data_IF_429929855166
#
_entry.id   IF_429929855166
#
_cell.length_a   1.000
_cell.length_b   1.000
_cell.length_c   1.000
_cell.angle_alpha   90.00
_cell.angle_beta   90.00
_cell.angle_gamma   90.00
#
_symmetry.space_group_name_H-M   'P 1'
#
loop_
_entity.id
_entity.type
_entity.pdbx_description
1 polymer ?
#
# COMPACT_ATOMS: atom_id res chain seq x y z
N UNK A 1 27.16 69.16 5.77
CA UNK A 1 28.61 69.29 6.07
C UNK A 1 28.80 67.65 6.08
N UNK A 2 29.52 67.83 4.39
CA UNK A 2 30.40 66.31 4.30
C UNK A 2 31.71 65.90 5.46
N UNK A 3 31.73 64.81 5.51
CA UNK A 3 32.52 63.85 4.62
C UNK A 3 32.08 62.21 4.82
N UNK A 4 32.30 61.03 4.27
CA UNK A 4 33.45 60.86 2.81
C UNK A 4 34.45 59.28 3.52
N UNK A 5 34.53 58.73 2.67
CA UNK A 5 35.84 57.69 2.67
C UNK A 5 35.88 56.12 3.58
N UNK A 6 35.74 54.91 3.49
CA UNK A 6 36.50 54.25 2.49
C UNK A 6 36.29 52.58 2.20
N UNK A 7 37.15 51.88 1.13
CA UNK A 7 36.54 51.15 1.01
C UNK A 7 37.19 49.45 1.37
N UNK A 8 36.42 48.22 0.76
CA UNK A 8 37.29 47.08 0.10
C UNK A 8 37.58 46.04 1.08
N UNK A 9 37.21 45.18 0.50
CA UNK A 9 37.84 43.46 0.74
C UNK A 9 36.37 42.59 0.45
N UNK A 10 36.94 41.91 -0.43
CA UNK A 10 37.28 40.64 -0.62
C UNK A 10 36.73 38.93 -0.13
N UNK A 11 37.24 37.85 -1.16
CA UNK A 11 36.80 36.84 -1.46
C UNK A 11 37.64 35.92 -0.93
N UNK A 12 37.06 34.92 0.11
CA UNK A 12 38.05 33.30 -0.37
C UNK A 12 37.32 32.31 -1.64
N UNK A 13 37.88 31.82 -2.52
CA UNK A 13 37.68 30.02 -3.22
C UNK A 13 38.23 29.57 -1.53
N UNK A 14 38.29 28.06 -1.53
CA UNK A 14 38.29 27.04 -0.71
C UNK A 14 38.43 25.81 -1.59
N UNK A 15 39.19 24.66 -2.32
CA UNK A 15 39.49 23.76 -2.99
C UNK A 15 39.33 22.59 -2.16
N UNK A 16 38.45 21.64 -3.21
CA UNK A 16 39.80 20.30 -3.03
C UNK A 16 39.67 19.49 -1.88
N UNK A 17 38.28 18.14 -2.17
CA UNK A 17 38.99 16.77 -1.17
C UNK A 17 38.51 15.51 -1.65
N UNK A 18 38.63 14.57 -2.35
CA UNK A 18 37.70 13.55 -2.82
C UNK A 18 38.67 12.28 -1.94
N UNK A 19 38.38 11.15 -0.67
CA UNK A 19 38.21 9.43 -1.42
C UNK A 19 37.16 9.32 -1.79
N UNK A 20 36.52 8.01 -2.76
CA UNK A 20 37.42 6.84 -3.19
C UNK A 20 35.92 5.75 -2.57
N UNK A 21 36.23 5.09 -3.98
CA UNK A 21 35.25 4.07 -4.19
C UNK A 21 35.10 2.72 -3.29
N UNK A 22 34.31 2.02 -2.29
CA UNK A 22 34.04 0.80 -2.75
C UNK A 22 32.56 0.03 -1.84
N UNK A 23 32.05 -0.64 -3.30
CA UNK A 23 31.43 -1.70 -2.86
C UNK A 23 29.99 -1.33 -2.00
N UNK A 24 29.27 -2.48 -2.56
CA UNK A 24 27.98 -3.32 -2.62
C UNK A 24 27.99 -4.18 -1.59
N UNK A 25 26.52 -3.99 -0.91
CA UNK A 25 25.42 -4.57 -0.22
C UNK A 25 24.65 -4.91 0.59
N UNK A 26 23.19 -5.15 0.28
CA UNK A 26 21.96 -5.56 0.73
C UNK A 26 21.63 -4.88 1.74
N UNK A 27 20.14 -4.45 1.29
CA UNK A 27 18.87 -4.37 2.22
C UNK A 27 18.86 -4.98 3.62
N UNK A 28 18.64 -4.99 4.37
CA UNK A 28 17.40 -5.63 5.44
C UNK A 28 16.89 -4.84 6.27
N UNK A 29 15.73 -5.30 6.87
CA UNK A 29 14.66 -4.16 7.47
C UNK A 29 14.31 -4.96 8.49
N UNK A 30 14.96 -4.73 9.64
CA UNK A 30 13.86 -5.60 10.99
C UNK A 30 13.31 -4.15 11.56
N UNK A 31 12.04 -3.81 11.96
CA UNK A 31 11.53 -3.22 12.66
C UNK A 31 11.70 -3.97 14.40
N UNK A 32 11.97 -3.02 14.73
CA UNK A 32 11.94 -3.02 16.55
C UNK A 32 10.76 -1.78 16.85
N UNK A 33 9.26 -3.02 17.75
CA UNK A 33 8.74 -2.10 18.19
C UNK A 33 9.08 -2.01 19.36
N UNK A 34 8.64 -0.40 20.16
CA UNK A 34 8.76 0.36 21.22
C UNK A 34 7.15 -0.44 21.92
N UNK A 35 7.36 -0.61 23.72
CA UNK A 35 6.43 -0.84 24.49
C UNK A 35 6.62 0.32 25.51
N UNK A 36 5.48 0.70 25.42
CA UNK A 36 4.49 1.31 26.95
C UNK A 36 3.53 1.81 26.78
N UNK A 37 2.55 2.81 27.80
CA UNK A 37 2.20 2.22 28.53
C UNK A 37 0.84 1.89 29.32
N UNK A 38 0.42 0.95 30.51
CA UNK A 38 -0.37 1.19 31.84
C UNK A 38 -1.91 1.98 31.73
N UNK A 39 -2.84 0.94 31.63
CA UNK A 39 -3.65 1.69 32.84
C UNK A 39 -4.99 0.75 33.37
N UNK A 40 -5.30 -0.25 34.31
CA UNK A 40 -4.99 0.17 36.09
C UNK A 40 -6.31 0.64 36.23
N UNK A 41 -7.23 -0.71 36.48
CA UNK A 41 -8.56 -0.35 37.76
C UNK A 41 -8.63 -2.28 38.36
N UNK A 42 -9.02 -2.51 39.14
CA UNK A 42 -9.38 -2.31 40.36
C UNK A 42 -9.62 -3.40 41.38
N UNK A 43 -9.18 -3.57 42.62
CA UNK A 43 -9.54 -3.93 43.95
C UNK A 43 -10.07 -5.56 43.73
N UNK A 44 -10.12 -6.08 44.93
CA UNK A 44 -10.11 -6.36 45.70
C UNK A 44 -9.12 -7.54 47.20
N UNK A 45 -8.26 -7.25 47.43
CA UNK A 45 -7.29 -7.93 48.40
C UNK A 45 -7.58 -7.85 49.84
N UNK A 46 -7.58 -9.01 51.03
CA UNK A 46 -7.78 -8.56 52.14
C UNK A 46 -6.80 -9.88 52.90
N UNK A 47 -5.40 -9.93 53.00
CA UNK A 47 -4.72 -9.76 54.40
C UNK A 47 -4.61 -11.28 54.69
N UNK A 48 -3.40 -11.60 55.41
CA UNK A 48 -2.93 -10.97 56.78
C UNK A 48 -1.29 -11.60 56.73
N UNK A 49 -0.40 -11.21 57.18
CA UNK A 49 0.96 -11.10 57.32
C UNK A 49 1.52 -12.66 57.70
N UNK A 50 2.83 -13.40 57.70
CA UNK A 50 3.99 -12.35 57.76
C UNK A 50 4.80 -13.28 58.58
N UNK A 51 6.37 -13.32 58.44
CA UNK A 51 7.44 -13.30 59.33
C UNK A 51 8.05 -15.08 58.99
N UNK A 52 8.88 -15.33 58.44
CA UNK A 52 10.75 -14.58 58.73
C UNK A 52 11.26 -15.78 59.52
N UNK A 53 12.91 -16.07 59.08
CA UNK A 53 14.10 -17.00 59.70
C UNK A 53 13.46 -18.56 59.83
N UNK A 54 14.05 -19.47 59.79
CA UNK A 54 15.81 -19.46 59.21
C UNK A 54 16.29 -20.76 59.38
N UNK A 55 17.41 -21.06 59.36
CA UNK A 55 18.05 -22.40 59.43
C UNK A 55 18.29 -23.47 58.35
N UNK A 56 19.01 -23.80 57.74
CA UNK A 56 19.48 -25.23 57.45
C UNK A 56 20.82 -25.65 58.55
N UNK A 57 20.22 -26.90 58.99
CA UNK A 57 21.60 -27.91 59.24
C UNK A 57 21.80 -29.39 58.55
N UNK A 58 23.01 -28.86 58.66
CA UNK A 58 23.99 -30.24 58.15
C UNK A 58 23.84 -31.13 58.96
N UNK A 59 23.63 -32.71 58.99
CA UNK A 59 24.46 -33.69 59.33
C UNK A 59 24.00 -34.68 58.57
N UNK A 60 25.34 -35.62 57.93
CA UNK A 60 26.20 -36.90 58.23
C UNK A 60 24.87 -38.27 57.90
N UNK A 61 25.57 -38.57 56.48
CA UNK A 61 26.93 -39.51 56.58
C UNK A 61 25.93 -41.14 56.44
N UNK A 62 26.04 -41.40 55.15
CA UNK A 62 27.30 -42.60 54.96
C UNK A 62 26.92 -43.80 55.37
N UNK A 63 26.99 -45.07 54.37
CA UNK A 63 27.55 -46.11 54.65
C UNK A 63 26.51 -47.33 55.16
N UNK A 64 26.22 -48.21 53.91
CA UNK A 64 25.49 -49.54 54.56
C UNK A 64 25.09 -50.32 53.20
N UNK A 65 26.57 -50.90 52.31
CA UNK A 65 26.37 -51.87 51.53
C UNK A 65 25.86 -53.21 52.11
N UNK A 66 25.43 -53.82 51.54
CA UNK A 66 24.63 -55.29 52.37
C UNK A 66 24.40 -55.95 50.69
N UNK A 67 25.26 -56.90 50.30
CA UNK A 67 24.68 -57.76 49.55
C UNK A 67 23.85 -58.45 49.69
N UNK A 68 22.77 -58.60 49.35
CA UNK A 68 21.66 -59.59 49.80
C UNK A 68 21.54 -60.50 48.34
N UNK A 69 21.89 -61.56 48.52
CA UNK A 69 21.61 -62.69 47.57
C UNK A 69 20.30 -62.90 48.01
N UNK A 70 19.07 -62.84 46.82
CA UNK A 70 18.12 -63.40 46.88
C UNK A 70 17.91 -65.02 46.30
N UNK A 71 18.53 -65.78 47.46
CA UNK A 71 18.04 -66.92 47.27
C UNK A 71 16.31 -67.05 47.21
N UNK A 72 16.02 -68.24 46.09
CA UNK A 72 14.51 -68.64 46.41
C UNK A 72 14.50 -69.79 47.73
N UNK A 73 14.52 -69.01 48.55
CA UNK A 73 13.77 -69.24 50.15
C UNK A 73 12.16 -69.54 49.71
N UNK A 74 11.65 -70.95 49.89
CA UNK A 74 10.35 -71.11 49.98
C UNK A 74 9.81 -70.43 51.26
N UNK A 75 8.62 -69.96 50.91
CA UNK A 75 8.59 -68.87 52.03
C UNK A 75 7.96 -70.20 53.27
N UNK A 76 8.35 -69.53 54.80
CA UNK A 76 8.04 -70.54 55.82
C UNK A 76 6.66 -70.32 55.55
N UNK A 77 5.54 -71.46 55.74
CA UNK A 77 4.14 -71.38 56.36
C UNK A 77 4.28 -70.63 57.09
N UNK A 78 3.99 -68.97 57.59
CA UNK A 78 3.37 -68.56 58.59
C UNK A 78 1.81 -68.67 59.21
N UNK A 79 1.54 -69.33 59.84
CA UNK A 79 0.29 -69.54 60.18
C UNK A 79 -0.54 -68.01 60.73
N UNK A 80 -1.96 -68.45 60.13
CA UNK A 80 -2.78 -67.28 59.79
C UNK A 80 -2.85 -66.21 61.08
N UNK A 81 -3.40 -66.79 62.39
CA UNK A 81 -3.14 -66.26 63.18
C UNK A 81 -1.66 -64.73 63.54
N UNK A 82 -0.97 -65.33 62.93
CA UNK A 82 0.23 -63.96 63.56
C UNK A 82 0.11 -62.74 62.14
N UNK A 83 -0.80 -63.34 61.51
CA UNK A 83 -1.25 -61.81 60.50
C UNK A 83 -2.14 -60.86 61.18
N UNK A 84 -2.94 -61.01 62.13
CA UNK A 84 -4.25 -60.63 62.73
C UNK A 84 -4.16 -58.92 63.41
N UNK A 85 -3.01 -58.93 62.89
CA UNK A 85 -2.24 -57.67 63.27
C UNK A 85 -1.30 -56.66 61.87
N UNK A 86 -1.27 -57.17 61.39
CA UNK A 86 -0.26 -56.96 59.77
C UNK A 86 -1.62 -55.62 59.41
N UNK A 87 -1.08 -54.11 59.67
CA UNK A 87 -1.75 -53.53 58.81
C UNK A 87 -1.90 -53.96 57.46
N UNK A 88 -2.81 -54.17 56.40
CA UNK A 88 -2.76 -54.70 55.10
C UNK A 88 -1.64 -53.82 54.36
N UNK A 89 -1.04 -53.62 53.83
CA UNK A 89 -0.17 -53.18 53.13
C UNK A 89 -0.70 -52.85 52.20
N UNK A 90 -1.11 -51.45 51.74
CA UNK A 90 -1.56 -50.45 50.97
C UNK A 90 -0.87 -50.98 49.59
N UNK A 91 -2.40 -51.22 48.29
CA UNK A 91 -1.70 -51.59 47.67
C UNK A 91 -1.12 -50.55 46.70
N UNK A 92 -0.01 -51.03 46.14
CA UNK A 92 1.32 -50.24 45.21
C UNK A 92 0.25 -48.72 44.48
N UNK A 93 0.71 -47.80 44.53
CA UNK A 93 0.37 -46.95 43.39
C UNK A 93 0.30 -47.00 42.32
N UNK A 94 -0.97 -47.34 41.72
CA UNK A 94 -1.12 -47.63 39.93
C UNK A 94 -0.03 -46.54 39.32
N UNK A 95 0.56 -46.98 38.37
CA UNK A 95 1.46 -46.44 37.41
C UNK A 95 0.41 -45.19 36.71
N UNK A 96 0.97 -43.83 36.73
CA UNK A 96 -0.14 -42.96 36.45
C UNK A 96 -0.25 -43.29 34.47
N UNK A 97 -1.57 -43.26 34.00
CA UNK A 97 -2.14 -43.41 32.85
C UNK A 97 -1.82 -41.67 32.31
N UNK A 98 -1.44 -41.49 30.91
CA UNK A 98 -1.69 -40.85 30.12
C UNK A 98 -2.90 -39.85 29.90
N UNK A 99 -3.19 -38.74 30.36
CA UNK A 99 -4.29 -37.78 30.25
C UNK A 99 -5.50 -37.59 29.31
N UNK A 100 -4.44 -37.68 27.97
CA UNK A 100 -5.41 -38.36 26.46
C UNK A 100 -4.93 -39.30 26.11
N UNK A 101 -6.60 -39.31 25.76
CA UNK A 101 -5.91 -40.86 24.33
C UNK A 101 -4.97 -40.76 23.11
N UNK A 102 -4.77 -39.53 22.62
CA UNK A 102 -3.85 -38.98 21.64
C UNK A 102 -2.61 -38.49 22.17
N UNK A 103 -1.91 -39.06 23.53
CA UNK A 103 -0.89 -38.30 23.87
C UNK A 103 0.49 -39.20 23.46
N UNK A 104 0.42 -40.25 22.50
CA UNK A 104 1.56 -40.35 21.87
C UNK A 104 1.67 -39.90 20.05
N UNK A 105 1.08 -38.58 20.30
CA UNK A 105 0.76 -38.54 18.59
C UNK A 105 1.30 -37.38 18.12
N UNK A 106 2.36 -36.69 19.66
CA UNK A 106 3.18 -35.72 19.45
C UNK A 106 2.63 -33.94 19.22
N UNK A 107 1.22 -34.02 19.32
CA UNK A 107 0.71 -32.64 19.11
C UNK A 107 -1.10 -33.03 19.98
N UNK A 108 -1.07 -34.02 21.04
CA UNK A 108 -2.26 -34.58 21.78
C UNK A 108 -3.04 -33.86 21.92
N UNK A 109 -3.30 -32.29 22.28
CA UNK A 109 -4.15 -31.21 22.55
C UNK A 109 -4.76 -30.83 21.38
N UNK A 110 -4.42 -30.95 19.79
CA UNK A 110 -4.56 -30.93 18.67
C UNK A 110 -5.46 -31.65 18.44
N UNK A 111 -5.21 -32.95 18.36
CA UNK A 111 -5.95 -34.47 18.14
C UNK A 111 -6.94 -34.81 18.90
N UNK A 112 -7.32 -34.27 20.05
CA UNK A 112 -8.05 -34.54 21.10
C UNK A 112 -9.37 -33.50 20.70
N UNK A 113 -8.82 -32.06 20.37
CA UNK A 113 -9.75 -31.13 19.55
C UNK A 113 -10.13 -31.26 18.40
N UNK A 114 -9.67 -32.10 17.79
CA UNK A 114 -10.03 -32.41 16.50
C UNK A 114 -11.70 -33.58 16.52
N UNK A 115 -11.05 -34.37 17.11
CA UNK A 115 -11.99 -35.58 17.60
C UNK A 115 -13.18 -35.34 18.51
N UNK A 116 -13.24 -34.20 19.03
CA UNK A 116 -14.32 -33.68 19.65
C UNK A 116 -15.32 -32.85 18.81
N UNK A 117 -14.82 -32.23 17.78
CA UNK A 117 -15.24 -32.09 16.79
C UNK A 117 -15.83 -33.02 15.93
N UNK A 118 -14.85 -33.67 15.48
CA UNK A 118 -15.51 -34.92 14.86
C UNK A 118 -17.11 -35.41 15.66
N UNK A 119 -16.63 -36.05 16.99
CA UNK A 119 -17.68 -36.16 17.73
C UNK A 119 -18.96 -35.52 17.78
N UNK A 120 -18.60 -33.94 17.83
CA UNK A 120 -20.16 -32.82 17.85
C UNK A 120 -20.67 -32.81 16.72
N UNK A 121 -20.08 -33.03 15.27
CA UNK A 121 -20.54 -33.45 14.11
C UNK A 121 -21.21 -34.52 13.96
N UNK A 122 -21.09 -35.87 14.36
CA UNK A 122 -21.34 -37.16 14.53
C UNK A 122 -23.00 -36.80 15.28
N UNK A 123 -22.69 -36.64 16.86
CA UNK A 123 -23.69 -36.43 17.25
C UNK A 123 -25.32 -35.58 17.20
N UNK A 124 -24.74 -34.51 16.55
CA UNK A 124 -25.43 -33.22 15.74
C UNK A 124 -26.42 -34.70 14.88
N UNK A 125 -25.27 -35.12 13.87
CA UNK A 125 -26.22 -35.88 12.78
C UNK A 125 -26.93 -36.36 13.30
N UNK A 126 -26.52 -37.30 14.15
CA UNK A 126 -27.67 -38.79 14.35
C UNK A 126 -28.85 -38.13 15.31
N UNK A 127 -28.92 -36.83 16.24
CA UNK A 127 -29.58 -36.26 16.70
C UNK A 127 -30.70 -35.71 15.59
N UNK A 128 -30.04 -35.03 14.52
CA UNK A 128 -31.08 -34.46 13.27
C UNK A 128 -31.59 -35.53 12.32
N UNK A 129 -30.70 -36.87 12.66
CA UNK A 129 -31.55 -37.80 12.07
C UNK A 129 -32.92 -38.51 12.85
N UNK A 130 -32.55 -39.10 14.03
CA UNK A 130 -33.51 -39.07 15.22
C UNK A 130 -34.72 -38.56 15.32
N UNK A 131 -34.56 -36.79 14.92
CA UNK A 131 -35.61 -36.05 14.76
C UNK A 131 -36.12 -36.22 13.58
N UNK A 132 -35.90 -37.00 12.64
CA UNK A 132 -36.33 -37.29 11.15
C UNK A 132 -36.04 -35.79 10.43
N UNK A 133 -35.20 -35.01 10.39
CA UNK A 133 -34.96 -33.36 9.83
C UNK A 133 -33.75 -34.30 8.48
N UNK A 134 -33.43 -35.15 8.64
CA UNK A 134 -32.48 -35.80 7.51
C UNK A 134 -32.75 -37.28 7.16
N UNK A 135 -32.91 -37.56 6.04
CA UNK A 135 -32.68 -36.39 4.75
C UNK A 135 -33.68 -35.13 4.59
N UNK A 136 -33.09 -34.55 4.61
CA UNK A 136 -34.19 -32.59 4.30
C UNK A 136 -34.34 -33.36 2.97
N UNK A 137 -35.98 -33.03 3.13
CA UNK A 137 -37.11 -32.83 1.20
C UNK A 137 -36.41 -31.54 0.60
N UNK A 138 -36.13 -32.10 -1.28
CA UNK A 138 -35.59 -31.26 -2.07
C UNK A 138 -36.20 -29.84 -1.67
N UNK A 139 -37.47 -29.66 -1.15
CA UNK A 139 -37.61 -27.97 -1.54
C UNK A 139 -37.13 -27.24 -0.02
N UNK A 140 -36.22 -28.05 1.05
CA UNK A 140 -35.89 -27.51 2.16
C UNK A 140 -34.56 -27.63 2.11
N UNK A 141 -34.01 -28.52 1.09
CA UNK A 141 -32.21 -28.20 0.81
C UNK A 141 -32.28 -26.74 -0.48
N UNK A 142 -33.47 -26.50 -1.00
CA UNK A 142 -33.44 -25.50 -2.35
C UNK A 142 -33.77 -24.16 -1.36
N UNK A 143 -34.24 -24.36 -0.11
CA UNK A 143 -34.46 -23.15 1.00
C UNK A 143 -33.45 -23.15 1.69
N UNK A 144 -32.74 -23.77 2.07
CA UNK A 144 -31.75 -23.98 2.39
C UNK A 144 -30.67 -22.53 2.22
N UNK A 145 -30.50 -21.84 2.83
CA UNK A 145 -29.56 -20.47 2.70
C UNK A 145 -28.41 -21.10 1.75
N UNK A 146 -27.89 -20.60 0.66
CA UNK A 146 -26.55 -21.36 -0.10
C UNK A 146 -25.42 -20.54 1.19
N UNK A 147 -24.82 -20.79 2.33
CA UNK A 147 -23.91 -19.78 2.77
C UNK A 147 -24.07 -18.47 2.33
N UNK A 148 -25.14 -18.13 2.59
CA UNK A 148 -25.02 -16.11 2.71
C UNK A 148 -26.18 -15.32 3.45
N UNK A 149 -25.75 -15.56 4.37
CA UNK A 149 -26.34 -14.88 5.72
C UNK A 149 -25.68 -13.34 5.42
N UNK A 150 -24.62 -13.21 5.51
CA UNK A 150 -24.08 -11.97 5.03
C UNK A 150 -24.55 -10.96 3.71
N UNK A 151 -24.87 -11.75 2.71
CA UNK A 151 -25.82 -10.66 1.85
C UNK A 151 -27.13 -10.53 2.00
N UNK A 152 -28.19 -11.33 2.96
CA UNK A 152 -29.54 -10.63 3.18
C UNK A 152 -29.29 -9.61 4.30
N UNK A 153 -28.24 -9.81 5.15
CA UNK A 153 -28.07 -8.51 6.13
C UNK A 153 -27.41 -7.56 5.67
N UNK A 154 -26.49 -7.63 5.11
CA UNK A 154 -26.01 -6.08 4.00
C UNK A 154 -27.72 -5.48 3.24
N UNK A 155 -28.53 -6.77 2.78
CA UNK A 155 -29.32 -6.24 1.86
C UNK A 155 -30.41 -4.70 2.90
N UNK A 156 -30.47 -5.88 4.29
CA UNK A 156 -31.10 -5.38 5.32
C UNK A 156 -30.56 -3.74 5.56
N UNK A 157 -29.33 -3.79 5.98
CA UNK A 157 -28.56 -2.53 6.43
C UNK A 157 -28.75 -1.57 4.89
N UNK A 158 -28.47 -2.00 4.26
CA UNK A 158 -28.85 -0.95 3.05
C UNK A 158 -30.47 -0.10 3.17
N UNK A 159 -31.24 -1.17 3.62
CA UNK A 159 -32.81 -0.65 3.24
C UNK A 159 -32.74 0.08 4.68
N UNK A 160 -32.43 0.58 5.34
CA UNK A 160 -31.81 0.91 6.50
C UNK A 160 -31.78 2.65 5.93
N UNK A 161 -30.48 1.75 5.45
CA UNK A 161 -29.76 3.42 5.08
C UNK A 161 -30.58 4.25 4.07
N UNK A 162 -31.25 3.65 3.00
CA UNK A 162 -32.68 4.45 2.38
C UNK A 162 -33.87 5.05 2.87
N UNK A 163 -34.05 4.05 4.29
CA UNK A 163 -35.38 4.56 5.23
C UNK A 163 -34.85 5.91 6.04
N UNK A 164 -33.32 5.94 6.33
CA UNK A 164 -32.69 7.51 6.96
C UNK A 164 -32.71 8.45 6.12
N UNK A 165 -32.53 8.47 5.29
CA UNK A 165 -32.60 9.26 3.76
C UNK A 165 -34.09 9.54 3.76
N UNK A 166 -34.82 9.20 3.17
CA UNK A 166 -35.93 9.41 3.55
C UNK A 166 -37.18 10.10 4.57
N UNK A 167 -36.52 9.23 5.83
CA UNK A 167 -37.11 10.23 6.90
C UNK A 167 -36.14 11.20 7.10
N UNK A 168 -35.40 11.52 6.47
CA UNK A 168 -34.13 13.26 6.49
C UNK A 168 -35.01 14.17 5.95
N UNK A 169 -35.20 13.27 4.14
CA UNK A 169 -35.92 14.48 3.19
C UNK A 169 -37.17 14.76 3.29
N UNK A 170 -38.02 13.71 4.33
CA UNK A 170 -39.45 14.09 5.39
C UNK A 170 -39.45 14.83 5.89
N UNK A 171 -38.31 15.44 7.04
CA UNK A 171 -38.20 16.13 8.12
C UNK A 171 -38.06 15.75 9.44
N UNK A 172 -38.58 13.85 9.36
CA UNK A 172 -38.94 13.01 10.98
C UNK A 172 -37.55 12.94 11.08
N UNK A 173 -36.62 13.87 11.88
CA UNK A 173 -35.23 13.51 12.34
C UNK A 173 -35.36 12.97 13.38
N UNK A 174 -36.27 12.76 14.58
CA UNK A 174 -36.16 11.72 15.73
C UNK A 174 -36.20 10.06 15.16
N UNK A 175 -37.17 9.93 14.25
CA UNK A 175 -36.65 8.25 13.53
C UNK A 175 -35.87 8.04 12.68
N UNK A 176 -35.19 9.36 11.90
CA UNK A 176 -33.79 9.63 11.64
C UNK A 176 -32.48 9.29 12.16
N UNK A 177 -32.74 9.58 13.55
CA UNK A 177 -31.98 9.32 14.68
C UNK A 177 -31.55 8.05 15.52
N UNK A 178 -32.82 7.47 15.38
CA UNK A 178 -33.07 6.38 16.21
C UNK A 178 -32.63 4.82 14.99
N UNK A 179 -32.76 5.72 13.79
CA UNK A 179 -32.01 4.08 12.77
C UNK A 179 -30.67 4.43 12.00
N UNK A 180 -30.23 5.61 12.70
CA UNK A 180 -28.93 5.98 12.94
C UNK A 180 -27.79 5.51 14.22
N UNK A 181 -28.72 5.26 15.30
CA UNK A 181 -27.89 4.54 16.19
C UNK A 181 -27.90 2.84 15.90
N UNK A 182 -28.94 2.47 15.17
CA UNK A 182 -29.28 0.75 15.00
C UNK A 182 -27.85 0.76 13.86
N UNK A 183 -27.87 1.65 12.94
CA UNK A 183 -26.59 1.75 12.13
C UNK A 183 -25.22 1.88 12.70
N UNK A 184 -25.33 2.64 13.51
CA UNK A 184 -23.71 2.60 13.96
C UNK A 184 -23.35 1.48 15.50
N UNK A 185 -24.14 0.44 15.85
CA UNK A 185 -23.98 -0.66 16.29
C UNK A 185 -22.96 -1.42 15.09
N UNK A 186 -23.58 -1.48 14.07
CA UNK A 186 -22.77 -2.70 12.83
C UNK A 186 -22.02 -1.51 12.30
N UNK A 187 -21.70 -0.53 12.70
CA UNK A 187 -20.38 0.22 11.66
C UNK A 187 -19.21 -0.04 12.89
N UNK A 188 -17.89 -0.21 12.05
CA UNK A 188 -16.73 -0.56 12.14
C UNK A 188 -15.99 0.77 13.13
N UNK A 189 -15.99 0.60 14.22
CA UNK A 189 -14.66 1.55 15.16
C UNK A 189 -13.75 2.51 13.69
N UNK A 190 -13.34 1.48 12.93
CA UNK A 190 -11.91 2.03 11.95
C UNK A 190 -12.89 2.55 10.71
N UNK A 191 -13.78 2.73 10.17
CA UNK A 191 -14.78 2.58 9.02
C UNK A 191 -14.03 3.96 8.67
N UNK A 192 -13.76 5.39 8.87
CA UNK A 192 -13.18 6.44 8.25
C UNK A 192 -11.80 6.05 7.81
N UNK A 193 -10.89 5.33 8.51
CA UNK A 193 -9.76 4.82 7.78
C UNK A 193 -9.22 3.45 6.92
N UNK A 194 -10.40 2.82 7.04
CA UNK A 194 -10.57 1.81 5.69
C UNK A 194 -11.21 2.15 4.74
N UNK A 195 -11.66 2.96 4.65
CA UNK A 195 -12.47 4.52 3.34
C UNK A 195 -11.76 4.92 2.91
N UNK A 196 -10.46 5.05 3.79
CA UNK A 196 -9.46 6.36 3.45
C UNK A 196 -8.27 5.17 1.97
N UNK A 197 -7.97 3.69 2.81
CA UNK A 197 -7.05 3.09 2.39
C UNK A 197 -7.29 2.82 0.66
N UNK A 198 -8.43 3.42 0.22
CA UNK A 198 -8.57 3.69 -1.40
C UNK A 198 -8.46 4.86 -2.06
N UNK A 199 -8.60 5.60 -1.35
CA UNK A 199 -8.67 6.59 -2.00
C UNK A 199 -6.80 7.59 -1.98
N UNK A 200 -6.62 8.08 -3.27
CA UNK A 200 -5.52 8.62 -4.15
C UNK A 200 -4.90 9.30 -3.34
N UNK A 201 -3.91 9.82 -2.30
CA UNK A 201 -3.20 11.28 -1.96
C UNK A 201 -3.23 12.02 -2.79
N UNK A 202 -3.92 12.74 -2.30
CA UNK A 202 -3.11 14.35 -3.50
C UNK A 202 -2.04 15.11 -3.55
N UNK A 203 -1.25 15.07 -4.96
CA UNK A 203 -0.35 15.78 -5.39
C UNK A 203 -0.38 17.22 -4.58
N UNK A 204 1.00 17.01 -3.60
CA UNK A 204 1.41 18.49 -3.23
C UNK A 204 1.62 19.14 -3.89
N UNK A 205 2.11 20.28 -3.48
CA UNK A 205 2.59 21.74 -4.65
C UNK A 205 3.95 22.01 -3.45
N UNK A 206 4.37 22.20 -4.37
CA UNK A 206 6.18 22.66 -3.37
C UNK A 206 6.03 24.42 -3.14
N UNK A 207 6.57 24.82 -2.17
CA UNK A 207 6.99 26.42 -2.28
C UNK A 207 6.85 26.94 -3.64
N UNK A 208 7.46 26.69 -4.46
CA UNK A 208 7.21 27.63 -5.95
C UNK A 208 6.23 26.80 -6.69
N UNK A 209 5.15 26.57 -6.40
CA UNK A 209 4.10 26.23 -6.92
C UNK A 209 4.12 25.07 -8.35
N UNK A 210 5.35 24.41 -7.82
CA UNK A 210 5.60 23.28 -9.00
C UNK A 210 5.05 21.75 -8.40
N UNK A 211 4.16 21.34 -8.96
CA UNK A 211 3.76 19.70 -9.13
C UNK A 211 4.74 18.54 -9.13
N UNK A 212 4.97 17.60 -8.52
CA UNK A 212 6.02 16.49 -8.37
C UNK A 212 5.16 15.42 -8.56
N UNK A 213 5.46 14.91 -9.82
CA UNK A 213 4.98 13.59 -10.28
C UNK A 213 5.69 12.63 -11.06
N UNK A 214 5.32 11.60 -10.90
CA UNK A 214 6.11 10.24 -11.52
C UNK A 214 4.99 9.44 -12.51
N UNK A 215 5.70 9.51 -13.67
CA UNK A 215 5.39 8.31 -14.70
C UNK A 215 6.10 6.85 -15.10
N UNK A 216 5.70 5.77 -14.82
CA UNK A 216 6.02 4.40 -15.27
C UNK A 216 5.96 3.86 -16.69
N UNK A 217 6.58 3.64 -17.73
CA UNK A 217 6.16 2.70 -18.57
C UNK A 217 6.81 1.60 -18.99
N UNK A 218 6.71 0.09 -18.77
CA UNK A 218 8.38 -0.67 -19.01
C UNK A 218 9.13 -0.73 -18.34
N UNK A 219 10.41 -0.50 -18.49
CA UNK A 219 11.18 -0.53 -17.32
C UNK A 219 11.63 1.23 -17.00
N UNK A 220 11.17 1.72 -18.19
CA UNK A 220 11.13 3.92 -17.64
C UNK A 220 10.82 4.07 -16.44
N UNK A 221 11.52 5.13 -15.97
CA UNK A 221 10.49 5.91 -15.08
C UNK A 221 11.04 7.47 -15.16
N UNK A 222 10.21 8.21 -14.95
CA UNK A 222 9.94 9.54 -14.93
C UNK A 222 9.88 10.66 -14.16
N UNK A 223 10.63 11.29 -13.55
CA UNK A 223 10.54 12.28 -12.44
C UNK A 223 9.81 13.48 -13.00
N UNK A 224 8.35 14.27 -12.62
CA UNK A 224 8.60 15.27 -13.33
C UNK A 224 7.71 16.35 -12.80
N UNK A 225 8.45 17.71 -12.61
CA UNK A 225 8.00 19.22 -12.01
C UNK A 225 7.87 19.30 -13.22
N UNK A 226 5.98 20.24 -13.24
CA UNK A 226 5.56 21.08 -13.54
C UNK A 226 4.98 22.50 -12.82
N UNK A 227 5.20 23.24 -13.88
CA UNK A 227 5.00 24.72 -13.25
C UNK A 227 4.73 25.82 -14.14
N UNK A 228 3.23 26.36 -13.90
CA UNK A 228 2.67 27.58 -14.49
C UNK A 228 3.77 27.69 -15.30
N UNK A 229 3.55 28.32 -16.01
CA UNK A 229 4.62 29.67 -17.42
C UNK A 229 4.07 30.65 -16.67
N UNK A 230 5.21 31.50 -16.44
CA UNK A 230 5.05 32.96 -16.07
C UNK A 230 5.05 33.31 -17.38
N UNK A 231 3.84 34.01 -17.28
CA UNK A 231 3.87 35.04 -18.61
C UNK A 231 5.09 35.61 -18.73
N UNK A 232 6.03 35.77 -19.56
CA UNK A 232 7.02 36.36 -20.06
C UNK A 232 6.94 38.23 -19.62
N UNK A 233 6.74 38.69 -18.27
CA UNK A 233 6.85 40.29 -17.68
C UNK A 233 8.02 40.59 -19.21
N UNK A 234 7.44 41.77 -19.28
CA UNK A 234 8.79 42.64 -20.34
C UNK A 234 10.06 42.42 -19.25
N UNK A 235 11.21 42.21 -19.46
CA UNK A 235 12.65 42.35 -19.16
C UNK A 235 12.79 43.95 -19.13
N UNK A 236 12.49 44.70 -18.45
CA UNK A 236 13.24 45.63 -18.55
C UNK A 236 14.69 45.63 -18.02
N UNK A 237 15.47 45.36 -18.71
CA UNK A 237 16.96 45.06 -18.66
C UNK A 237 17.71 44.25 -19.87
N UNK A 238 16.95 44.67 -21.06
CA UNK A 238 17.74 44.68 -22.58
C UNK A 238 18.59 45.81 -22.22
N UNK A 239 20.11 45.61 -22.44
CA UNK A 239 21.51 45.99 -22.79
C UNK A 239 20.57 47.42 -23.79
N UNK A 240 21.12 49.10 -23.25
CA UNK A 240 21.31 49.95 -24.39
C UNK A 240 22.43 49.10 -25.70
N UNK A 241 21.56 48.47 -26.57
CA UNK A 241 22.28 48.50 -27.64
C UNK A 241 22.11 48.87 -28.96
N UNK A 242 22.18 50.02 -29.68
CA UNK A 242 21.66 50.50 -30.77
C UNK A 242 21.71 49.59 -31.91
N UNK A 243 20.45 49.42 -32.31
CA UNK A 243 20.63 48.60 -33.50
C UNK A 243 18.96 49.02 -34.32
N UNK A 244 18.85 50.18 -34.41
CA UNK A 244 18.05 50.24 -35.46
C UNK A 244 17.73 49.61 -36.33
N UNK A 245 16.93 48.51 -36.80
CA UNK A 245 16.76 47.72 -38.27
C UNK A 245 15.40 48.66 -38.90
N UNK A 246 15.59 49.67 -39.60
CA UNK A 246 14.82 50.31 -40.44
C UNK A 246 13.65 49.28 -41.39
N UNK A 247 13.04 48.72 -41.68
CA UNK A 247 12.59 47.87 -43.02
C UNK A 247 12.90 48.57 -44.37
N UNK A 248 13.87 47.99 -44.96
CA UNK A 248 14.06 48.83 -46.37
C UNK A 248 12.78 48.76 -47.18
N UNK A 249 12.20 49.58 -47.85
CA UNK A 249 11.42 49.79 -48.65
C UNK A 249 11.41 49.53 -49.82
N UNK A 250 11.97 48.29 -50.18
CA UNK A 250 11.97 48.03 -51.67
C UNK A 250 11.66 46.09 -51.84
N UNK A 251 10.51 46.25 -52.15
CA UNK A 251 9.88 44.76 -52.85
C UNK A 251 8.88 45.07 -53.65
N UNK A 252 8.90 44.81 -55.33
CA UNK A 252 8.09 45.15 -56.32
C UNK A 252 6.73 44.85 -55.80
N UNK A 253 5.66 45.49 -56.25
CA UNK A 253 4.41 45.23 -55.95
C UNK A 253 4.03 44.46 -58.05
N UNK A 254 4.22 42.87 -57.43
CA UNK A 254 3.14 42.01 -58.72
C UNK A 254 1.70 42.13 -57.97
N UNK A 255 0.83 43.11 -58.74
CA UNK A 255 -0.68 43.62 -57.97
C UNK A 255 -1.16 42.79 -59.11
N UNK A 256 -2.19 41.85 -58.32
CA UNK A 256 -3.45 41.42 -59.17
C UNK A 256 -4.24 42.92 -59.11
N UNK A 257 -4.80 42.86 -60.17
CA UNK A 257 -5.73 44.21 -60.25
C UNK A 257 -7.38 43.54 -59.22
N UNK A 258 -7.58 44.36 -58.32
CA UNK A 258 -8.38 44.40 -57.63
C UNK A 258 -8.86 44.28 -56.08
N UNK A 259 -7.53 44.11 -55.65
CA UNK A 259 -7.06 44.23 -54.30
C UNK A 259 -6.66 45.48 -53.72
N UNK A 260 -7.87 46.68 -53.50
CA UNK A 260 -7.53 47.74 -52.63
C UNK A 260 -7.49 47.44 -50.69
N UNK A 261 -5.96 47.79 -51.23
CA UNK A 261 -5.10 47.40 -49.18
C UNK A 261 -5.74 48.58 -48.95
N UNK A 262 -7.13 48.41 -47.53
CA UNK A 262 -7.32 49.46 -46.83
C UNK A 262 -6.42 49.67 -45.78
N UNK A 263 -6.62 50.74 -45.29
CA UNK A 263 -5.88 51.10 -44.17
C UNK A 263 -4.87 50.21 -42.99
N UNK A 264 -3.80 50.15 -43.44
CA UNK A 264 -3.03 49.05 -42.56
C UNK A 264 -3.20 49.71 -40.73
N UNK A 265 -4.39 50.46 -40.52
CA UNK A 265 -4.19 51.06 -38.64
C UNK A 265 -4.58 50.46 -38.00
N UNK A 266 -5.38 48.94 -38.61
CA UNK A 266 -5.79 47.58 -37.47
C UNK A 266 -5.36 46.45 -37.69
N UNK A 267 -3.83 46.37 -38.15
CA UNK A 267 -2.92 45.13 -37.29
C UNK A 267 -3.13 44.41 -36.14
N UNK A 268 -3.97 42.99 -36.08
CA UNK A 268 -4.06 42.50 -35.12
C UNK A 268 -2.85 42.55 -34.08
N UNK A 269 -3.05 43.45 -33.09
CA UNK A 269 -1.75 43.33 -31.94
C UNK A 269 -0.91 42.00 -31.83
N UNK A 270 0.30 41.67 -31.63
CA UNK A 270 0.40 40.36 -31.49
C UNK A 270 0.72 39.87 -30.39
N UNK A 271 -0.17 38.98 -30.57
CA UNK A 271 -0.70 38.42 -28.91
C UNK A 271 0.41 37.71 -28.33
N UNK A 272 1.02 37.49 -27.71
CA UNK A 272 2.18 37.26 -26.53
C UNK A 272 1.94 35.95 -26.31
N UNK A 273 1.80 34.81 -27.01
CA UNK A 273 1.61 33.14 -26.88
C UNK A 273 2.10 33.01 -26.07
N UNK A 274 1.78 32.43 -24.77
CA UNK A 274 3.07 31.90 -23.44
C UNK A 274 3.23 30.42 -24.16
N UNK A 275 4.96 30.16 -24.03
CA UNK A 275 5.08 28.77 -25.18
C UNK A 275 5.58 27.93 -24.04
N UNK A 276 5.34 26.53 -24.59
CA UNK A 276 6.15 25.74 -23.45
C UNK A 276 7.24 25.52 -23.47
N UNK A 277 7.80 25.41 -22.61
CA UNK A 277 9.60 24.91 -22.09
C UNK A 277 9.47 23.51 -22.13
N UNK A 278 9.94 22.72 -22.14
CA UNK A 278 9.95 21.00 -21.90
C UNK A 278 11.31 20.85 -21.93
N UNK A 279 12.23 20.31 -20.54
CA UNK A 279 13.04 20.01 -20.82
C UNK A 279 13.83 18.71 -20.32
N UNK A 280 14.16 17.78 -20.56
CA UNK A 280 14.78 16.29 -20.54
C UNK A 280 16.01 16.15 -20.45
N UNK A 281 16.38 15.97 -18.68
CA UNK A 281 17.59 15.50 -18.35
C UNK A 281 18.40 16.53 -18.67
N UNK A 282 18.21 18.04 -18.81
CA UNK A 282 18.93 19.41 -19.08
C UNK A 282 18.82 19.67 -20.75
N UNK A 283 18.35 18.87 -21.45
CA UNK A 283 18.35 18.57 -22.99
C UNK A 283 17.06 18.93 -23.45
N UNK A 284 16.64 20.11 -24.58
CA UNK A 284 15.22 20.59 -25.14
C UNK A 284 14.99 19.33 -25.15
N UNK A 285 13.27 18.95 -25.71
CA UNK A 285 12.86 17.88 -25.82
C UNK A 285 12.95 17.74 -27.65
N UNK A 286 13.19 18.48 -28.40
CA UNK A 286 13.83 18.49 -29.53
C UNK A 286 14.83 17.50 -29.54
N UNK A 287 15.79 18.00 -29.14
CA UNK A 287 17.22 17.48 -29.61
C UNK A 287 16.93 16.19 -28.44
N UNK A 288 16.54 15.52 -27.53
CA UNK A 288 16.46 14.59 -26.54
C UNK A 288 15.66 13.35 -27.50
N UNK A 289 14.33 13.76 -28.10
CA UNK A 289 13.62 12.65 -28.88
C UNK A 289 13.84 13.19 -29.84
N UNK A 290 14.41 12.27 -31.05
CA UNK A 290 14.47 12.76 -32.49
C UNK A 290 12.90 12.33 -33.41
N UNK A 291 12.70 11.18 -32.64
CA UNK A 291 11.60 10.67 -33.62
C UNK A 291 10.05 11.98 -33.49
N UNK A 292 9.23 12.42 -34.29
CA UNK A 292 8.22 12.86 -33.69
C UNK A 292 7.13 12.16 -33.31
N UNK A 293 6.93 10.99 -33.09
CA UNK A 293 5.79 10.40 -32.40
C UNK A 293 5.92 10.23 -30.79
N UNK A 294 7.22 10.26 -30.83
CA UNK A 294 7.77 10.06 -29.23
C UNK A 294 7.43 11.90 -28.81
N UNK A 295 7.85 12.98 -29.38
CA UNK A 295 7.45 13.66 -29.36
C UNK A 295 5.68 14.22 -29.19
N UNK A 296 5.42 13.63 -29.98
CA UNK A 296 4.02 13.86 -29.91
C UNK A 296 3.37 13.12 -28.60
N UNK A 297 3.55 12.34 -28.81
CA UNK A 297 3.22 11.39 -27.20
C UNK A 297 3.32 12.29 -25.86
N UNK A 298 4.62 12.94 -25.94
CA UNK A 298 4.87 13.76 -24.18
C UNK A 298 3.87 15.45 -24.77
N UNK A 299 3.71 16.04 -25.87
CA UNK A 299 2.78 16.80 -26.04
C UNK A 299 1.17 16.43 -25.86
N UNK A 300 0.61 15.69 -26.29
CA UNK A 300 -0.76 14.85 -26.54
C UNK A 300 -0.97 15.24 -25.46
N UNK A 301 -1.07 15.10 -23.88
CA UNK A 301 -1.93 15.60 -22.78
C UNK A 301 -2.28 16.73 -22.90
N UNK A 302 -0.97 18.07 -23.12
CA UNK A 302 -1.74 19.59 -23.30
C UNK A 302 -2.77 19.40 -24.31
N UNK A 303 -2.20 18.63 -25.67
CA UNK A 303 -3.29 19.13 -26.58
C UNK A 303 -4.50 18.99 -26.01
N UNK A 304 -5.09 17.79 -25.41
CA UNK A 304 -6.48 16.98 -24.83
C UNK A 304 -6.85 17.89 -23.57
N UNK A 305 -6.09 18.95 -22.81
CA UNK A 305 -6.23 19.39 -22.21
C UNK A 305 -6.96 21.00 -22.04
N UNK A 306 -6.37 21.27 -23.78
CA UNK A 306 -6.13 22.46 -24.34
C UNK A 306 -5.44 23.64 -22.92
N UNK A 307 -4.16 22.42 -22.89
CA UNK A 307 -3.35 23.79 -22.21
C UNK A 307 -2.14 23.63 -22.33
N UNK A 308 -2.48 23.80 -24.05
CA UNK A 308 -0.99 24.41 -24.75
C UNK A 308 -0.20 25.76 -24.36
N UNK A 309 0.73 25.96 -24.32
CA UNK A 309 1.48 26.95 -23.59
C UNK A 309 1.39 27.73 -22.52
N UNK A 310 0.84 26.75 -21.49
CA UNK A 310 0.34 27.10 -19.71
C UNK A 310 1.21 26.83 -19.19
N UNK A 311 1.96 25.77 -19.19
CA UNK A 311 3.15 25.18 -18.23
C UNK A 311 4.46 24.49 -19.02
N UNK A 312 5.34 25.03 -17.96
CA UNK A 312 6.74 24.42 -18.01
C UNK A 312 7.19 23.46 -17.59
N UNK A 313 7.62 22.29 -17.83
CA UNK A 313 8.14 20.87 -18.07
C UNK A 313 9.52 20.67 -17.63
N UNK A 314 10.17 20.25 -16.63
CA UNK A 314 11.04 19.69 -16.69
C UNK A 314 11.12 18.75 -15.63
N UNK A 315 12.22 17.30 -16.44
CA UNK A 315 11.72 16.17 -16.50
C UNK A 315 13.06 15.53 -16.13
N UNK A 316 13.41 14.29 -15.21
CA UNK A 316 14.32 13.56 -15.09
C UNK A 316 14.20 11.86 -15.49
N UNK A 317 14.89 11.32 -16.96
CA UNK A 317 13.86 9.81 -16.72
C UNK A 317 15.55 9.08 -17.01
N UNK A 318 15.17 8.30 -16.73
CA UNK A 318 15.70 6.64 -16.48
C UNK A 318 15.47 5.32 -16.51
N UNK A 319 16.00 4.56 -17.66
CA UNK A 319 15.95 3.33 -17.86
C UNK A 319 15.08 3.03 -19.37
N UNK A 320 14.52 1.76 -19.44
CA UNK A 320 14.38 1.70 -20.67
C UNK A 320 14.74 2.27 -21.92
N UNK A 321 14.29 1.89 -23.49
CA UNK A 321 14.09 2.83 -24.59
C UNK A 321 13.53 4.59 -24.84
N UNK A 322 13.63 4.76 -25.67
CA UNK A 322 12.74 6.25 -26.16
C UNK A 322 11.50 6.36 -26.50
N UNK A 323 10.60 5.16 -26.59
CA UNK A 323 9.29 4.83 -26.68
C UNK A 323 8.64 4.60 -25.19
N UNK A 324 9.57 4.15 -24.38
CA UNK A 324 9.16 3.72 -22.96
C UNK A 324 9.32 5.21 -22.08
N UNK A 325 10.39 5.57 -22.48
CA UNK A 325 10.92 7.29 -22.44
C UNK A 325 9.45 8.59 -22.13
N UNK A 326 9.25 8.51 -23.28
CA UNK A 326 8.22 9.60 -23.70
C UNK A 326 7.18 9.11 -22.82
N UNK A 327 6.79 7.78 -22.99
CA UNK A 327 5.04 7.43 -22.65
C UNK A 327 4.82 7.40 -21.12
N UNK A 328 6.15 7.09 -20.04
CA UNK A 328 6.83 7.67 -18.70
C UNK A 328 6.12 8.42 -18.82
N UNK A 329 7.34 10.10 -19.46
CA UNK A 329 6.62 11.42 -19.61
C UNK A 329 5.54 11.87 -19.44
N UNK A 330 4.56 10.91 -20.38
CA UNK A 330 3.31 11.39 -20.75
C UNK A 330 2.43 11.08 -19.46
N UNK A 331 2.56 10.39 -18.78
CA UNK A 331 1.81 9.55 -17.72
C UNK A 331 2.39 11.13 -16.55
N UNK A 332 3.31 11.23 -16.50
CA UNK A 332 3.62 12.45 -15.10
C UNK A 332 3.16 13.37 -15.76
N UNK A 333 3.23 13.80 -17.01
CA UNK A 333 2.96 15.39 -17.13
C UNK A 333 1.07 15.02 -16.64
N UNK A 334 0.53 14.19 -17.43
CA UNK A 334 -0.92 14.13 -17.11
C UNK A 334 -1.47 13.89 -15.82
N UNK A 335 -0.55 13.25 -15.14
CA UNK A 335 -1.28 13.12 -13.38
C UNK A 335 -0.62 14.78 -13.18
N UNK A 336 0.65 15.59 -13.75
CA UNK A 336 0.55 17.06 -12.74
C UNK A 336 -0.61 17.82 -13.70
N UNK A 337 -1.15 17.82 -14.46
CA UNK A 337 -2.17 18.47 -14.97
C UNK A 337 -3.55 18.25 -14.62
N UNK A 338 -3.53 17.06 -14.10
CA UNK A 338 -5.04 16.71 -13.03
C UNK A 338 -4.86 17.24 -11.82
N UNK A 339 -3.52 17.78 -11.44
CA UNK A 339 -3.04 18.44 -9.60
C UNK A 339 -3.50 19.53 -10.03
N UNK A 340 -3.07 20.39 -11.10
CA UNK A 340 -2.95 21.87 -10.85
C UNK A 340 -4.26 22.03 -11.53
N UNK A 341 -5.14 21.32 -12.31
CA UNK A 341 -6.80 21.81 -12.88
C UNK A 341 -7.51 20.68 -12.68
N UNK A 342 -8.28 20.36 -11.76
CA UNK A 342 -8.59 19.67 -11.25
C UNK A 342 -10.09 18.94 -12.43
N UNK A 343 -10.45 19.81 -12.81
CA UNK A 343 -11.96 20.35 -13.79
C UNK A 343 -11.49 19.24 -15.03
N UNK A 344 -9.72 19.48 -15.39
CA UNK A 344 -9.26 18.20 -16.75
C UNK A 344 -9.10 16.91 -16.45
N UNK A 345 -9.33 16.39 -15.08
CA UNK A 345 -8.66 15.13 -15.04
C UNK A 345 -10.07 14.41 -15.67
N UNK A 346 -11.23 14.89 -15.32
CA UNK A 346 -12.30 13.70 -16.55
C UNK A 346 -11.79 13.05 -17.85
N UNK A 347 -11.68 14.31 -18.04
CA UNK A 347 -11.23 14.65 -19.82
C UNK A 347 -10.14 13.50 -20.21
N UNK A 348 -8.75 13.81 -19.18
CA UNK A 348 -7.56 12.87 -19.78
C UNK A 348 -8.34 11.37 -19.01
N UNK A 349 -8.51 10.97 -18.15
CA UNK A 349 -9.54 9.62 -17.81
C UNK A 349 -9.93 9.27 -18.72
N UNK A 350 -10.95 9.92 -19.55
CA UNK A 350 -11.75 9.26 -20.62
C UNK A 350 -10.78 9.07 -21.66
N UNK A 351 -9.70 10.10 -22.03
CA UNK A 351 -8.43 9.83 -22.83
C UNK A 351 -7.43 8.91 -22.52
N UNK A 352 -7.81 8.21 -21.45
CA UNK A 352 -7.27 6.64 -20.80
C UNK A 352 -5.45 7.30 -20.64
N UNK A 353 -5.10 8.87 -20.35
CA UNK A 353 -4.03 9.00 -20.54
C UNK A 353 -2.95 9.11 -18.46
N UNK A 354 -4.66 8.61 -17.56
CA UNK A 354 -3.97 8.90 -16.24
C UNK A 354 -4.10 7.49 -15.85
N UNK A 355 -4.44 6.56 -17.22
CA UNK A 355 -3.91 5.08 -16.88
C UNK A 355 -2.83 4.35 -16.99
N UNK A 356 -1.78 3.81 -16.13
CA UNK A 356 -0.68 3.39 -16.10
C UNK A 356 -0.42 2.00 -17.33
N UNK A 357 -0.14 1.95 -18.25
CA UNK A 357 0.37 1.38 -19.36
C UNK A 357 0.78 -0.11 -18.43
N UNK A 358 -0.04 -1.57 -18.35
CA UNK A 358 0.54 -2.38 -17.84
C UNK A 358 1.46 -3.37 -18.88
N UNK A 359 1.44 -3.18 -20.01
CA UNK A 359 2.08 -3.86 -20.95
C UNK A 359 3.56 -4.26 -20.18
N UNK A 360 3.87 -5.32 -19.99
CA UNK A 360 5.43 -5.61 -19.66
C UNK A 360 6.16 -7.00 -20.76
N UNK A 361 7.75 -6.91 -20.96
CA UNK A 361 8.51 -7.70 -21.54
C UNK A 361 7.94 -9.28 -20.53
N UNK A 362 7.25 -9.90 -21.06
CA UNK A 362 7.18 -11.10 -20.84
C UNK A 362 8.58 -12.12 -20.62
N UNK A 363 8.69 -13.33 -19.59
CA UNK A 363 9.61 -13.88 -19.28
C UNK A 363 10.24 -14.94 -20.29
N UNK A 364 11.22 -15.26 -21.07
CA UNK A 364 11.82 -16.54 -21.65
C UNK A 364 10.77 -18.07 -21.08
N UNK A 365 10.56 -18.59 -21.43
CA UNK A 365 9.75 -20.02 -20.90
C UNK A 365 10.78 -20.91 -21.55
N UNK A 366 10.68 -22.14 -20.21
CA UNK A 366 11.50 -23.23 -21.12
C UNK A 366 11.25 -23.84 -21.91
N UNK A 367 11.65 -24.82 -22.94
CA UNK A 367 11.51 -25.34 -24.37
C UNK A 367 10.63 -24.59 -25.27
N UNK A 368 11.72 -22.81 -24.96
CA UNK A 368 10.30 -22.11 -26.23
C UNK A 368 11.94 -21.08 -26.25
N UNK A 369 11.75 -20.84 -27.34
CA UNK A 369 12.72 -20.04 -27.92
C UNK A 369 12.85 -18.48 -27.53
N UNK A 370 11.57 -17.92 -27.03
CA UNK A 370 10.83 -16.48 -26.62
C UNK A 370 9.99 -17.08 -25.69
N UNK A 371 9.62 -15.69 -25.36
CA UNK A 371 7.99 -16.12 -24.40
C UNK A 371 7.19 -16.76 -25.07
N UNK A 372 6.73 -16.66 -26.51
CA UNK A 372 5.82 -17.33 -27.11
C UNK A 372 6.24 -18.43 -27.79
N UNK A 373 7.21 -17.91 -29.12
CA UNK A 373 7.74 -18.70 -29.74
C UNK A 373 8.52 -20.13 -29.20
N UNK A 374 7.97 -20.69 -29.77
CA UNK A 374 7.87 -22.39 -30.12
C UNK A 374 9.42 -22.87 -30.61
N UNK A 375 10.00 -23.52 -30.50
CA UNK A 375 10.92 -24.34 -31.48
C UNK A 375 10.14 -25.31 -32.74
N UNK A 376 10.85 -25.50 -34.04
CA UNK A 376 9.98 -25.73 -35.15
C UNK A 376 10.11 -27.17 -34.43
N UNK A 377 8.06 -27.61 -34.23
CA UNK A 377 8.12 -28.93 -34.18
C UNK A 377 7.95 -30.14 -35.37
N UNK A 378 8.23 -31.29 -35.42
CA UNK A 378 8.07 -32.46 -36.27
C UNK A 378 7.30 -33.28 -36.29
N UNK A 379 6.45 -33.81 -36.94
CA UNK A 379 5.24 -34.37 -36.41
C UNK A 379 5.82 -36.17 -36.57
N UNK A 380 6.66 -36.69 -37.43
CA UNK A 380 7.02 -37.98 -38.08
C UNK A 380 5.27 -38.92 -38.02
#
# INVERSE_FOLDING_TARGET
>A
MTPSLESGRSFPLATQSRPGRLSARTCALVRQRARSPSSSVSLSRALVSGAVRGTMNIAKQVAGGALRFRAYATAAYVPPASLEGMQRARPPPSKPKPESPSFYTGRANYFDQLLALEKAAKQTRTALQELQILPLPRFAQQNLPPSPGYRRFIGQLNQLNEYRRLAEVAGHMELAGRIQRVLDMFERENKDAILAQGKRKPVKFDEFGRSYTIGRRKESTARVWVIKAKEAASSSTAAAGQGEAQPSQDAPAVGIPGFTRGPLSMAPTPIKVPTTNILVNNIPLVEYFPHLSDRERIVRPFRIAGLLGAYNVFALVRGGGSTGQSGALALGIAKALAAHVPEVEPLLRKAKMLKRDPRMVERKKTGRAKSRKAYTWVKR
#
